data_IF_964135289200
#
_entry.id   IF_964135289200
#
_cell.length_a   1.000
_cell.length_b   1.000
_cell.length_c   1.000
_cell.angle_alpha   90.00
_cell.angle_beta   90.00
_cell.angle_gamma   90.00
#
_symmetry.space_group_name_H-M   'P 1'
#
loop_
_entity.id
_entity.type
_entity.pdbx_description
1 polymer ?
#
# COMPACT_ATOMS: atom_id res chain seq x y z
N UNK A 1 -10.04 -16.56 -10.76
CA UNK A 1 -8.77 -15.86 -10.18
C UNK A 1 -8.36 -14.55 -11.35
N UNK A 2 -8.07 -13.74 -10.70
CA UNK A 2 -8.04 -11.99 -11.13
C UNK A 2 -6.58 -11.64 -10.87
N UNK A 3 -6.16 -11.93 -9.65
CA UNK A 3 -4.81 -11.35 -9.73
C UNK A 3 -4.20 -12.43 -8.47
N UNK A 4 -2.99 -12.34 -8.01
CA UNK A 4 -2.28 -13.61 -7.48
C UNK A 4 -0.90 -13.09 -6.99
N UNK A 5 -0.32 -13.18 -5.76
CA UNK A 5 1.03 -12.89 -5.07
C UNK A 5 1.52 -14.32 -4.47
N UNK A 6 2.78 -14.45 -4.37
CA UNK A 6 3.17 -15.87 -3.68
C UNK A 6 4.71 -15.16 -3.64
N UNK A 7 4.96 -15.93 -1.81
CA UNK A 7 6.57 -15.56 -1.87
C UNK A 7 6.82 -16.49 -0.80
N UNK A 8 8.18 -16.84 -1.16
CA UNK A 8 8.56 -17.82 0.66
C UNK A 8 8.36 -17.01 1.75
N UNK A 9 8.11 -17.31 2.93
CA UNK A 9 8.33 -16.99 4.18
C UNK A 9 10.19 -17.15 4.40
N UNK A 10 10.16 -15.40 4.77
CA UNK A 10 12.08 -15.45 5.48
C UNK A 10 12.69 -16.43 6.22
N UNK A 11 11.46 -16.39 7.07
CA UNK A 11 12.04 -16.95 8.70
C UNK A 11 11.70 -18.37 8.45
N UNK A 12 10.66 -18.54 7.55
CA UNK A 12 10.67 -20.41 7.51
C UNK A 12 10.92 -20.60 6.60
N UNK A 13 11.24 -21.72 5.33
CA UNK A 13 11.59 -21.78 3.97
C UNK A 13 10.21 -22.62 3.84
N UNK A 14 9.74 -23.36 4.98
CA UNK A 14 8.80 -24.72 4.67
C UNK A 14 7.47 -23.74 4.32
N UNK A 15 7.20 -22.30 4.59
CA UNK A 15 5.73 -22.02 4.66
C UNK A 15 6.33 -20.56 3.76
N UNK A 16 4.95 -20.06 3.00
CA UNK A 16 4.83 -18.78 2.42
C UNK A 16 4.12 -18.25 2.52
N UNK A 17 3.64 -16.70 2.28
CA UNK A 17 2.81 -15.55 2.16
C UNK A 17 1.99 -15.49 0.74
N UNK A 18 0.57 -15.48 0.73
CA UNK A 18 -0.20 -15.62 -0.30
C UNK A 18 -0.95 -14.35 -0.52
N UNK A 19 -1.13 -13.76 -1.52
CA UNK A 19 -2.40 -13.03 -1.54
C UNK A 19 -2.92 -13.05 -3.24
N UNK A 20 -4.65 -13.36 -2.98
CA UNK A 20 -5.09 -13.94 -4.05
C UNK A 20 -6.78 -12.58 -4.02
N UNK A 21 -6.96 -12.16 -5.65
CA UNK A 21 -7.91 -11.73 -5.61
C UNK A 21 -8.57 -12.68 -6.72
N UNK A 22 -10.40 -12.67 -6.45
CA UNK A 22 -10.89 -14.09 -6.92
C UNK A 22 -12.18 -13.42 -7.02
N UNK A 23 -12.85 -13.43 -8.20
CA UNK A 23 -14.53 -13.78 -8.26
C UNK A 23 -15.12 -14.43 -7.45
N UNK A 24 -16.41 -14.06 -7.13
CA UNK A 24 -17.22 -15.11 -6.14
C UNK A 24 -18.16 -16.03 -6.72
N UNK A 25 -18.67 -17.42 -6.69
CA UNK A 25 -19.26 -17.47 -7.57
C UNK A 25 -20.85 -17.11 -7.72
N UNK A 26 -20.98 -16.93 -8.89
CA UNK A 26 -22.29 -15.91 -8.88
C UNK A 26 -22.00 -14.51 -9.90
N UNK A 27 -21.00 -14.33 -9.47
CA UNK A 27 -20.33 -13.08 -9.94
C UNK A 27 -19.74 -13.04 -11.61
N UNK A 28 -19.98 -13.69 -12.03
CA UNK A 28 -19.48 -14.22 -13.48
C UNK A 28 -19.82 -13.09 -14.45
N UNK A 29 -19.07 -12.38 -15.56
CA UNK A 29 -19.31 -11.76 -16.44
C UNK A 29 -19.94 -10.24 -16.13
N UNK A 30 -19.22 -10.34 -14.45
CA UNK A 30 -19.11 -8.03 -14.68
C UNK A 30 -17.92 -7.67 -14.92
N UNK A 31 -17.95 -6.50 -15.59
CA UNK A 31 -17.17 -5.72 -16.11
C UNK A 31 -15.81 -5.62 -15.25
N UNK A 32 -14.85 -5.50 -16.02
CA UNK A 32 -13.95 -4.55 -15.48
C UNK A 32 -14.18 -3.20 -14.97
N UNK A 33 -13.68 -2.81 -14.04
CA UNK A 33 -14.28 -1.91 -13.06
C UNK A 33 -15.09 -1.49 -12.47
N UNK A 34 -16.25 -2.91 -12.30
CA UNK A 34 -17.52 -2.68 -11.83
C UNK A 34 -17.14 -4.50 -10.60
N UNK A 35 -16.11 -4.91 -10.69
CA UNK A 35 -16.39 -6.15 -9.84
C UNK A 35 -16.08 -5.87 -8.59
N UNK A 36 -16.69 -6.64 -7.88
CA UNK A 36 -16.77 -6.77 -6.16
C UNK A 36 -15.79 -8.53 -5.87
N UNK A 37 -14.35 -8.78 -5.73
CA UNK A 37 -13.92 -9.53 -5.63
C UNK A 37 -13.65 -9.84 -4.40
N UNK A 38 -13.37 -11.04 -4.25
CA UNK A 38 -12.99 -11.46 -3.04
C UNK A 38 -11.16 -11.43 -2.86
N UNK A 39 -10.63 -11.08 -2.07
CA UNK A 39 -9.27 -11.04 -1.86
C UNK A 39 -8.99 -12.00 -0.28
N UNK A 40 -8.16 -12.62 -0.38
CA UNK A 40 -7.90 -13.38 0.82
C UNK A 40 -6.02 -13.11 1.10
N UNK A 41 -5.26 -12.54 2.31
CA UNK A 41 -4.40 -13.06 2.20
C UNK A 41 -4.24 -14.07 3.27
N UNK A 42 -2.39 -14.65 3.27
CA UNK A 42 -2.71 -15.75 3.94
C UNK A 42 -1.07 -16.05 4.19
N UNK A 43 -1.17 -16.54 5.46
CA UNK A 43 0.33 -17.34 5.39
C UNK A 43 0.00 -18.52 5.44
N UNK A 44 0.95 -19.54 4.54
CA UNK A 44 0.33 -21.15 3.97
C UNK A 44 1.51 -21.98 4.64
N UNK A 45 1.44 -23.12 4.47
CA UNK A 45 2.37 -24.24 4.58
C UNK A 45 2.36 -24.15 3.15
N UNK A 46 3.66 -24.51 3.06
CA UNK A 46 4.90 -24.55 1.34
C UNK A 46 3.98 -25.85 1.07
N UNK A 47 4.38 -26.60 1.50
CA UNK A 47 3.72 -28.41 1.18
C UNK A 47 2.69 -28.86 1.13
N UNK A 48 1.42 -28.19 2.03
CA UNK A 48 0.38 -29.28 1.88
C UNK A 48 -0.67 -27.63 1.47
N UNK A 49 -0.19 -26.67 1.41
CA UNK A 49 -1.42 -25.40 0.81
C UNK A 49 -2.01 -25.19 2.39
N UNK A 50 -2.12 -25.85 3.65
CA UNK A 50 -2.45 -25.24 4.61
C UNK A 50 -3.07 -24.07 5.08
N UNK A 51 -3.51 -23.34 5.11
CA UNK A 51 -4.13 -22.29 5.58
C UNK A 51 -3.63 -21.94 7.53
N UNK A 52 -2.56 -21.39 7.60
CA UNK A 52 -1.23 -21.00 8.91
C UNK A 52 -2.18 -19.80 9.59
N UNK A 53 -2.51 -18.62 8.86
CA UNK A 53 -3.03 -17.62 9.17
C UNK A 53 -3.52 -17.18 8.37
N UNK A 54 -4.52 -16.49 8.01
CA UNK A 54 -5.47 -15.43 7.31
C UNK A 54 -6.28 -14.23 7.71
N UNK A 55 -6.93 -13.44 6.15
CA UNK A 55 -7.48 -12.44 6.48
C UNK A 55 -8.11 -12.37 5.26
N UNK A 56 -9.55 -12.00 5.31
CA UNK A 56 -10.12 -12.32 4.12
C UNK A 56 -10.74 -10.59 4.33
N UNK A 57 -11.05 -10.52 2.77
CA UNK A 57 -11.26 -8.68 2.60
C UNK A 57 -12.11 -8.92 1.15
N UNK A 58 -12.74 -8.07 0.75
CA UNK A 58 -13.07 -7.85 -0.76
C UNK A 58 -12.45 -6.28 -0.79
N UNK A 59 -11.77 -6.56 -2.68
CA UNK A 59 -11.46 -5.53 -3.28
C UNK A 59 -12.73 -5.05 -4.41
N UNK A 60 -13.53 -3.62 -4.18
CA UNK A 60 -14.18 -3.23 -4.66
C UNK A 60 -13.63 -2.53 -5.91
N UNK A 61 -14.17 -2.48 -7.22
CA UNK A 61 -13.34 -1.69 -8.24
C UNK A 61 -14.24 -0.76 -8.94
N UNK A 62 -14.25 0.26 -8.90
CA UNK A 62 -14.84 1.44 -9.24
C UNK A 62 -13.86 2.42 -10.44
N UNK A 63 -14.35 3.69 -10.22
CA UNK A 63 -13.49 4.47 -11.52
C UNK A 63 -12.07 4.92 -10.89
N UNK A 64 -11.65 4.23 -9.45
CA UNK A 64 -10.25 4.81 -9.02
C UNK A 64 -9.73 3.56 -8.99
N UNK A 65 -10.32 2.35 -8.93
CA UNK A 65 -9.85 1.37 -8.33
C UNK A 65 -10.13 -0.30 -9.17
N UNK A 66 -9.47 -0.45 -10.28
CA UNK A 66 -8.94 -1.76 -10.85
C UNK A 66 -8.17 -2.49 -10.99
N UNK A 67 -8.32 -4.12 -10.86
CA UNK A 67 -7.36 -5.06 -10.59
C UNK A 67 -7.28 -5.88 -11.85
N UNK A 68 -5.97 -6.26 -12.18
CA UNK A 68 -5.27 -6.64 -13.00
C UNK A 68 -4.66 -8.13 -12.29
N UNK A 69 -4.08 -8.89 -13.65
CA UNK A 69 -3.17 -10.18 -12.71
C UNK A 69 -1.91 -9.38 -12.04
N UNK A 70 -1.27 -8.04 -12.24
CA UNK A 70 0.17 -7.84 -11.32
C UNK A 70 -0.05 -6.82 -10.43
N UNK A 71 -1.53 -6.49 -9.87
CA UNK A 71 -2.17 -5.55 -8.81
C UNK A 71 -1.79 -5.84 -7.54
N UNK A 72 -1.25 -7.38 -7.10
CA UNK A 72 -0.98 -7.73 -5.80
C UNK A 72 0.32 -7.73 -6.25
N UNK A 73 1.47 -7.04 -5.01
CA UNK A 73 2.73 -7.86 -4.48
C UNK A 73 2.64 -8.15 -3.29
N UNK A 74 3.86 -8.75 -2.53
CA UNK A 74 4.15 -9.04 -0.93
C UNK A 74 5.26 -8.67 -1.24
N UNK A 75 5.21 -7.66 0.28
CA UNK A 75 6.22 -6.96 1.40
C UNK A 75 6.39 -7.87 2.37
N UNK A 76 8.01 -9.00 1.85
CA UNK A 76 8.65 -9.85 3.10
C UNK A 76 9.95 -9.10 3.64
N UNK A 77 9.86 -7.55 3.65
CA UNK A 77 10.99 -7.25 4.22
C UNK A 77 10.72 -7.41 6.08
N UNK A 78 11.98 -7.17 6.84
CA UNK A 78 12.32 -7.48 8.23
C UNK A 78 11.37 -6.76 8.74
N UNK A 79 10.28 -6.57 9.05
CA UNK A 79 9.40 -6.23 9.44
C UNK A 79 9.07 -6.97 11.07
N UNK A 80 10.14 -7.07 11.90
CA UNK A 80 10.66 -7.42 13.10
C UNK A 80 9.71 -6.80 14.53
N UNK A 81 8.16 -6.46 14.35
CA UNK A 81 7.87 -5.64 15.29
C UNK A 81 7.82 -5.35 16.26
N UNK A 82 7.91 -7.27 16.72
CA UNK A 82 7.51 -7.57 18.26
C UNK A 82 8.65 -8.84 18.39
N UNK A 83 9.57 -9.09 19.44
CA UNK A 83 10.11 -10.65 19.80
C UNK A 83 9.24 -11.86 18.64
N UNK A 84 9.61 -12.40 18.31
CA UNK A 84 9.00 -13.78 17.45
C UNK A 84 7.81 -13.13 16.77
N UNK A 85 7.53 -12.29 16.40
CA UNK A 85 6.79 -11.57 15.46
C UNK A 85 7.24 -10.29 14.66
N UNK A 86 7.00 -11.18 13.18
CA UNK A 86 7.38 -10.42 11.73
C UNK A 86 6.12 -10.18 10.83
N UNK A 87 6.02 -9.78 10.66
CA UNK A 87 4.71 -8.40 9.71
C UNK A 87 5.17 -8.84 8.31
N UNK A 88 4.17 -8.75 7.51
CA UNK A 88 4.53 -8.27 5.82
C UNK A 88 3.40 -7.48 5.55
N UNK A 89 3.59 -7.21 3.89
CA UNK A 89 3.21 -6.04 3.25
C UNK A 89 2.55 -7.11 2.32
N UNK A 90 1.12 -6.64 2.22
CA UNK A 90 0.40 -6.60 0.66
C UNK A 90 0.33 -5.27 0.29
N UNK A 91 0.68 -5.02 -1.32
CA UNK A 91 0.79 -4.03 -2.00
C UNK A 91 -0.41 -4.37 -3.00
N UNK A 92 -1.10 -3.19 -3.37
CA UNK A 92 -2.06 -3.26 -4.33
C UNK A 92 -2.06 -2.04 -4.49
N UNK A 93 -1.79 -2.54 -6.16
CA UNK A 93 -1.47 -0.91 -7.36
C UNK A 93 -2.75 -1.22 -8.09
N UNK A 94 -3.48 -0.67 -8.81
CA UNK A 94 -4.78 -0.15 -8.87
C UNK A 94 -4.52 0.11 -10.47
N UNK A 95 -4.80 -0.87 -11.83
CA UNK A 95 -4.65 -0.19 -12.76
C UNK A 95 -6.02 0.65 -13.49
N UNK A 96 -6.67 0.93 -12.63
CA UNK A 96 -7.69 2.24 -13.15
C UNK A 96 -7.11 3.10 -14.05
N UNK A 97 -7.09 3.84 -15.09
CA UNK A 97 -7.27 5.04 -16.08
C UNK A 97 -7.24 5.94 -14.51
N UNK A 98 -7.88 6.44 -13.96
CA UNK A 98 -8.59 7.39 -12.76
C UNK A 98 -9.19 8.48 -13.70
N UNK A 99 -9.08 9.48 -12.94
CA UNK A 99 -9.60 10.93 -12.92
C UNK A 99 -9.01 11.36 -14.38
N UNK A 100 -9.79 12.28 -15.34
CA UNK A 100 -9.29 12.91 -16.34
C UNK A 100 -8.24 14.11 -16.29
N UNK A 101 -8.69 14.47 -14.77
CA UNK A 101 -7.93 15.73 -14.82
C UNK A 101 -7.51 15.57 -13.27
N UNK A 102 -6.67 15.12 -12.83
CA UNK A 102 -6.76 14.91 -11.21
C UNK A 102 -5.57 16.15 -10.86
N UNK A 103 -5.67 16.52 -9.40
CA UNK A 103 -5.24 17.51 -9.11
C UNK A 103 -4.08 16.90 -7.95
N UNK A 104 -4.04 15.68 -7.92
CA UNK A 104 -3.02 14.54 -7.37
C UNK A 104 -3.88 12.91 -7.33
N UNK A 105 -2.74 12.18 -6.68
CA UNK A 105 -3.19 10.85 -6.89
C UNK A 105 -2.44 10.09 -5.81
N UNK A 106 -2.46 8.46 -5.79
CA UNK A 106 -2.06 7.69 -4.59
C UNK A 106 -2.05 6.56 -5.24
N UNK A 107 -1.01 6.06 -5.09
CA UNK A 107 -1.10 4.51 -5.84
C UNK A 107 0.19 3.61 -4.88
N UNK A 108 0.11 2.15 -5.25
CA UNK A 108 0.59 1.07 -4.30
C UNK A 108 0.20 1.04 -2.82
N UNK A 109 -1.39 0.56 -2.80
CA UNK A 109 -1.50 0.86 -1.57
C UNK A 109 -0.92 -0.18 -0.41
N UNK A 110 -0.47 0.23 0.69
CA UNK A 110 0.49 -1.01 1.19
C UNK A 110 -0.47 -1.43 2.61
N UNK A 111 -0.99 -2.27 2.80
CA UNK A 111 -1.66 -3.41 3.96
C UNK A 111 -0.56 -3.57 4.81
N UNK A 112 -0.31 -3.57 5.88
CA UNK A 112 0.86 -4.45 6.67
C UNK A 112 0.26 -5.13 7.58
N UNK A 113 0.16 -6.52 8.29
CA UNK A 113 -0.36 -7.49 8.40
C UNK A 113 0.85 -7.99 9.61
N UNK A 114 0.28 -8.09 10.33
CA UNK A 114 0.66 -8.94 12.14
C UNK A 114 0.12 -9.87 12.27
N UNK A 115 0.72 -11.18 12.31
CA UNK A 115 -0.19 -12.17 12.86
C UNK A 115 -0.59 -12.33 13.94
N UNK A 116 -1.65 -12.39 14.75
CA UNK A 116 -3.16 -12.96 15.54
C UNK A 116 -3.21 -14.32 16.15
N UNK A 117 -2.53 -15.06 16.25
CA UNK A 117 -3.10 -16.84 16.78
C UNK A 117 -3.21 -17.04 14.80
N UNK A 118 -4.52 -17.54 14.60
CA UNK A 118 -5.12 -18.16 13.04
C UNK A 118 -5.05 -16.64 12.13
N UNK A 119 -4.97 -15.57 13.03
CA UNK A 119 -5.56 -14.28 11.85
C UNK A 119 -4.91 -13.66 11.35
N UNK A 120 -4.22 -12.97 10.47
CA UNK A 120 -3.73 -11.72 9.99
C UNK A 120 -4.46 -10.40 10.02
N UNK A 121 -4.01 -9.96 11.34
CA UNK A 121 -4.57 -8.24 11.39
C UNK A 121 -4.06 -7.35 10.66
N UNK A 122 -4.63 -6.39 10.35
CA UNK A 122 -4.11 -5.28 9.77
C UNK A 122 -3.64 -4.14 10.70
N UNK A 123 -2.31 -3.84 10.70
CA UNK A 123 -2.05 -3.02 11.51
C UNK A 123 -1.43 -1.59 10.93
N UNK A 124 -1.43 -1.73 9.29
CA UNK A 124 -0.91 0.02 8.77
C UNK A 124 -1.39 -0.12 7.58
N UNK A 125 -2.09 0.39 6.61
CA UNK A 125 -2.38 1.01 5.82
C UNK A 125 -1.45 2.41 5.46
N UNK A 126 -0.92 2.97 4.30
CA UNK A 126 -0.32 3.32 3.74
C UNK A 126 -0.27 3.54 1.86
N UNK A 127 -0.08 4.37 1.51
CA UNK A 127 0.42 4.44 -0.33
C UNK A 127 1.80 4.78 -0.02
N UNK A 128 2.36 4.36 -1.30
CA UNK A 128 3.83 4.34 -1.24
C UNK A 128 4.21 5.22 -2.23
N UNK A 129 3.18 5.07 -3.07
CA UNK A 129 3.55 6.23 -4.38
C UNK A 129 2.48 7.44 -4.24
N UNK A 130 2.66 8.59 -4.22
CA UNK A 130 1.95 10.03 -3.75
C UNK A 130 2.17 11.18 -4.85
N UNK A 131 1.22 11.75 -5.30
CA UNK A 131 1.72 12.85 -5.94
C UNK A 131 0.35 14.13 -6.18
N UNK A 132 1.18 15.36 -6.30
CA UNK A 132 0.10 16.28 -6.00
C UNK A 132 0.38 17.53 -7.07
N UNK A 133 -0.56 18.24 -7.25
CA UNK A 133 -0.18 19.33 -8.18
C UNK A 133 0.20 20.70 -7.50
N UNK A 134 1.07 21.42 -7.38
CA UNK A 134 1.71 22.83 -7.16
C UNK A 134 1.34 23.77 -7.61
N UNK A 135 1.69 23.57 -8.86
CA UNK A 135 0.94 24.81 -10.17
C UNK A 135 0.58 24.88 -11.46
N UNK A 136 -0.44 25.51 -11.98
CA UNK A 136 -1.67 25.01 -12.71
C UNK A 136 -2.08 23.99 -13.02
N UNK A 137 -2.58 23.55 -14.46
CA UNK A 137 -3.53 22.12 -13.97
C UNK A 137 -3.23 21.60 -15.59
N UNK A 138 -3.33 20.04 -15.14
CA UNK A 138 -3.46 19.13 -15.85
C UNK A 138 -4.38 19.18 -17.13
N UNK A 139 -5.85 19.69 -16.78
CA UNK A 139 -7.08 19.99 -17.60
C UNK A 139 -6.37 20.51 -18.80
N UNK A 140 -5.76 21.79 -18.93
CA UNK A 140 -5.48 22.78 -20.23
C UNK A 140 -4.37 22.93 -21.12
N UNK A 141 -3.39 21.59 -20.60
CA UNK A 141 -2.07 21.64 -21.02
C UNK A 141 -1.38 22.91 -20.43
N UNK A 142 -1.61 23.37 -19.48
CA UNK A 142 -0.81 24.51 -18.90
C UNK A 142 0.79 24.46 -19.03
N UNK A 143 1.82 25.28 -19.80
CA UNK A 143 3.23 24.96 -19.70
C UNK A 143 3.62 25.14 -18.08
N UNK A 144 3.13 26.45 -17.40
CA UNK A 144 3.14 26.21 -16.14
C UNK A 144 3.07 25.15 -15.02
N UNK A 145 2.52 23.83 -15.87
CA UNK A 145 2.35 23.29 -15.08
C UNK A 145 3.18 22.42 -14.09
N UNK A 146 3.16 22.08 -12.75
CA UNK A 146 4.33 21.31 -11.67
C UNK A 146 3.67 20.66 -11.13
N UNK A 147 4.17 19.18 -10.73
CA UNK A 147 3.60 18.63 -9.83
C UNK A 147 4.90 18.53 -8.46
N UNK A 148 4.53 17.96 -7.27
CA UNK A 148 5.63 16.90 -6.56
C UNK A 148 5.26 15.41 -6.12
N UNK A 149 5.68 15.00 -6.17
CA UNK A 149 5.87 13.53 -6.33
C UNK A 149 6.38 13.04 -5.23
N UNK A 150 5.96 11.82 -4.10
CA UNK A 150 6.84 10.75 -3.03
C UNK A 150 6.38 9.52 -3.47
N UNK A 151 8.18 8.98 -3.35
CA UNK A 151 8.03 8.09 -2.91
C UNK A 151 8.38 7.41 -1.37
N UNK A 152 7.49 6.54 -0.81
CA UNK A 152 7.67 6.31 0.45
C UNK A 152 7.99 5.10 0.45
N UNK A 153 9.01 5.22 1.36
CA UNK A 153 9.57 3.49 2.19
C UNK A 153 9.22 3.30 3.44
N UNK A 154 9.44 2.27 4.01
CA UNK A 154 8.93 1.63 5.18
C UNK A 154 10.17 1.21 6.25
N UNK A 155 10.73 1.51 7.17
CA UNK A 155 11.64 1.11 8.13
C UNK A 155 10.98 1.08 9.88
N UNK A 156 11.67 0.17 10.34
CA UNK A 156 11.65 -0.17 11.96
C UNK A 156 12.80 1.11 12.51
N UNK A 157 11.96 1.79 13.80
CA UNK A 157 13.02 2.50 14.62
C UNK A 157 13.58 1.99 15.55
N UNK A 158 14.27 2.42 16.33
CA UNK A 158 15.14 1.54 17.73
C UNK A 158 13.65 1.76 18.44
N UNK A 159 12.80 2.58 18.54
CA UNK A 159 11.96 2.98 19.79
C UNK A 159 11.28 1.97 19.16
N UNK A 160 10.11 1.61 20.54
CA UNK A 160 9.17 0.83 20.67
C UNK A 160 7.88 1.41 21.21
N UNK A 161 6.64 0.97 20.99
CA UNK A 161 5.45 1.84 21.83
C UNK A 161 5.04 0.44 21.47
N UNK A 162 3.80 0.44 22.97
CA UNK A 162 2.91 -0.75 23.23
C UNK A 162 2.94 -1.71 23.35
N UNK A 163 4.43 -2.44 23.18
CA UNK A 163 5.43 -3.58 22.63
C UNK A 163 5.57 -3.87 21.25
N UNK A 164 5.45 -2.93 20.28
CA UNK A 164 5.81 -3.06 18.95
C UNK A 164 6.82 -1.85 18.47
N UNK A 165 7.64 -2.37 17.42
CA UNK A 165 8.66 -1.11 17.08
C UNK A 165 7.74 0.16 16.69
N UNK A 166 8.14 1.08 16.70
CA UNK A 166 8.18 2.39 16.27
C UNK A 166 8.13 2.33 14.43
N UNK A 167 7.22 2.73 13.81
CA UNK A 167 7.46 2.61 12.24
C UNK A 167 8.37 3.96 11.72
N UNK A 168 8.92 4.20 10.87
CA UNK A 168 9.90 5.15 9.95
C UNK A 168 9.38 5.12 8.92
N UNK A 169 8.53 5.92 8.50
CA UNK A 169 7.70 5.85 6.77
C UNK A 169 8.87 7.67 6.53
N UNK A 170 9.46 7.02 5.24
CA UNK A 170 10.77 8.14 4.72
C UNK A 170 9.94 8.04 3.39
N UNK A 171 10.02 9.47 2.86
CA UNK A 171 8.98 9.98 2.08
C UNK A 171 10.43 10.79 0.96
N UNK A 172 10.95 10.19 -0.13
CA UNK A 172 11.65 10.61 -1.27
C UNK A 172 10.92 11.53 -2.36
N UNK A 173 11.34 12.77 -2.19
CA UNK A 173 10.29 14.09 -2.63
C UNK A 173 10.91 14.31 -3.75
N UNK A 174 10.65 14.31 -5.24
CA UNK A 174 10.48 14.76 -6.15
C UNK A 174 10.00 16.04 -6.99
N UNK A 175 10.28 16.83 -7.69
CA UNK A 175 9.00 18.10 -7.96
C UNK A 175 9.73 17.55 -9.50
N UNK A 176 8.48 17.92 -10.51
CA UNK A 176 8.35 17.92 -11.90
C UNK A 176 7.81 19.35 -12.28
N UNK A 177 8.52 19.45 -13.96
CA UNK A 177 7.77 20.11 -14.53
C UNK A 177 8.47 20.70 -15.91
N UNK A 178 8.33 21.36 -16.84
CA UNK A 178 8.47 21.65 -18.02
C UNK A 178 10.10 21.25 -18.02
N UNK A 179 10.80 21.60 -17.08
CA UNK A 179 12.84 22.04 -17.00
C UNK A 179 13.13 20.19 -16.39
N UNK A 180 11.55 19.06 -16.31
CA UNK A 180 12.10 17.55 -16.19
C UNK A 180 12.21 17.92 -14.50
N UNK A 181 12.28 16.03 -14.16
CA UNK A 181 12.20 15.91 -12.72
C UNK A 181 13.51 16.42 -11.97
N UNK A 182 13.45 16.92 -10.96
CA UNK A 182 14.30 16.95 -9.77
C UNK A 182 13.90 16.72 -8.37
N UNK A 183 14.95 16.53 -7.83
CA UNK A 183 14.67 16.16 -6.00
C UNK A 183 14.57 17.36 -5.37
N UNK A 184 13.88 17.19 -4.49
CA UNK A 184 13.36 18.10 -3.15
C UNK A 184 13.95 18.24 -2.48
N UNK A 185 13.59 16.70 -1.76
CA UNK A 185 13.60 16.75 -0.57
C UNK A 185 13.35 15.05 0.50
N UNK A 186 14.03 14.82 1.26
CA UNK A 186 13.48 13.74 1.70
C UNK A 186 12.85 14.20 3.30
N UNK A 187 11.58 13.58 3.62
CA UNK A 187 10.75 13.81 4.68
C UNK A 187 10.27 12.27 5.39
N UNK A 188 10.43 12.77 6.62
CA UNK A 188 9.94 11.22 7.63
C UNK A 188 9.59 11.56 8.40
N UNK A 189 8.55 10.42 8.74
CA UNK A 189 7.74 10.56 9.80
C UNK A 189 7.46 9.54 10.79
N UNK A 190 7.60 9.56 12.12
CA UNK A 190 8.01 8.26 12.83
C UNK A 190 6.44 7.94 13.09
N UNK A 191 5.77 7.20 13.30
CA UNK A 191 4.57 6.25 13.52
C UNK A 191 4.60 5.03 14.70
N UNK A 192 3.71 5.73 15.81
CA UNK A 192 4.14 4.86 17.29
C UNK A 192 3.33 4.10 17.45
N UNK A 193 3.08 2.70 17.53
CA UNK A 193 2.17 1.97 18.02
C UNK A 193 0.94 2.06 18.84
N UNK A 194 -0.38 2.33 18.85
CA UNK A 194 -0.99 2.61 19.86
C UNK A 194 -1.86 1.77 20.77
N UNK A 195 -1.37 0.47 20.50
CA UNK A 195 -1.78 -1.20 20.88
C UNK A 195 -2.84 -1.76 20.13
N UNK A 196 -3.41 -1.36 19.09
CA UNK A 196 -4.02 -1.87 18.25
C UNK A 196 -3.34 -1.76 16.67
N UNK A 197 -2.59 -0.31 16.08
CA UNK A 197 -2.89 0.21 15.22
C UNK A 197 -1.57 0.78 15.13
N UNK A 198 -0.82 1.15 13.91
CA UNK A 198 0.08 2.35 13.87
C UNK A 198 -1.38 3.27 12.92
N UNK A 199 -0.79 4.86 13.50
CA UNK A 199 -1.88 5.65 13.14
C UNK A 199 -2.61 5.87 11.28
N UNK A 200 -3.60 5.40 11.22
CA UNK A 200 -4.08 5.58 9.68
C UNK A 200 -4.05 6.87 9.29
N UNK A 201 -3.49 7.59 9.07
CA UNK A 201 -3.95 8.56 7.82
C UNK A 201 -4.18 8.16 6.82
N UNK A 202 -5.63 8.24 6.16
CA UNK A 202 -5.28 7.89 4.83
C UNK A 202 -4.95 8.09 4.17
N UNK A 203 -4.18 9.86 4.02
CA UNK A 203 -3.74 10.12 2.84
C UNK A 203 -2.79 11.02 3.49
N UNK A 204 -1.53 10.56 4.10
CA UNK A 204 -0.82 10.88 4.91
C UNK A 204 0.29 11.96 4.10
N UNK A 205 -0.05 13.47 3.68
CA UNK A 205 0.53 14.46 2.91
C UNK A 205 1.52 14.64 4.05
N UNK A 206 2.20 14.11 4.96
CA UNK A 206 3.24 14.58 5.35
C UNK A 206 4.56 14.71 5.13
N UNK A 207 4.55 14.49 3.61
CA UNK A 207 5.62 15.40 2.39
C UNK A 207 5.23 16.71 2.48
N UNK A 208 4.39 16.96 1.89
CA UNK A 208 3.89 18.17 1.38
C UNK A 208 4.19 19.45 2.26
N UNK A 209 4.39 20.46 1.50
CA UNK A 209 4.78 21.59 2.60
C UNK A 209 3.93 22.71 2.89
N UNK A 210 3.87 22.71 4.25
CA UNK A 210 2.80 23.52 4.93
C UNK A 210 2.42 25.02 4.09
N UNK A 211 1.55 24.39 3.55
CA UNK A 211 0.53 25.77 2.74
C UNK A 211 0.37 25.08 1.23
N UNK A 212 0.22 24.39 0.92
CA UNK A 212 -0.26 23.69 -0.34
C UNK A 212 -1.56 23.04 -0.19
N UNK A 213 -1.72 22.58 0.88
CA UNK A 213 -3.54 22.08 0.84
C UNK A 213 -4.59 23.00 -0.42
N UNK A 214 -5.49 22.19 -1.04
CA UNK A 214 -5.70 23.05 -1.53
C UNK A 214 -7.00 23.58 -1.53
N UNK A 215 -6.96 25.11 -1.73
CA UNK A 215 -8.44 25.92 -1.65
C UNK A 215 -9.49 25.49 -2.72
#
# INVERSE_FOLDING_TARGET
>A
MVAAACKPWPDDKAQSVVALAYERPGDEGVAQGERSLALLVAKVDGRSGALLERYDSTLDEDAATEVSGDSLWLDTARYHLAPGLRAFGLVFDSTARGASCPDGGSDEELTLFAPQGKALRPVLKAYLAEWTTIKGTLCVNDPDFMTESARVTLDLAKTSSNGFADLVLAARVTGDSAAGEKYLRTVRKTLKYDGTQYPHETFPRFWEQPGTAAQ
#
